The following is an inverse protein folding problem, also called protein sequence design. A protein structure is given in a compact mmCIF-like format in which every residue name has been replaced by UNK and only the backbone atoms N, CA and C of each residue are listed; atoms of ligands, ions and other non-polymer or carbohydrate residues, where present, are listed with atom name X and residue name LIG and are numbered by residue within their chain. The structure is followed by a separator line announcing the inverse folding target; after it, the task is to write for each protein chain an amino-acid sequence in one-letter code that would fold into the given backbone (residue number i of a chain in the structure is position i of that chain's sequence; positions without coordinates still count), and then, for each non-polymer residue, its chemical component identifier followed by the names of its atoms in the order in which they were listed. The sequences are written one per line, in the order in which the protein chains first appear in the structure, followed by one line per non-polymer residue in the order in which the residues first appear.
data_IF_761798827152
#
_entry.id   IF_761798827152
#
_cell.length_a   1.000
_cell.length_b   1.000
_cell.length_c   1.000
_cell.angle_alpha   90.00
_cell.angle_beta   90.00
_cell.angle_gamma   90.00
#
_symmetry.space_group_name_H-M   'P 1'
#
loop_
_entity.id
_entity.type
_entity.pdbx_description
1 polymer ?
#
# COMPACT_ATOMS: atom_id res chain seq x y z
N UNK A 1 5.36 4.18 25.69
CA UNK A 1 5.46 2.88 24.81
C UNK A 1 5.69 3.65 23.43
N UNK A 2 6.66 4.12 22.96
CA UNK A 2 7.65 4.77 21.83
C UNK A 2 8.18 4.41 20.84
N UNK A 3 8.76 3.31 20.96
CA UNK A 3 9.62 2.46 19.93
C UNK A 3 8.48 1.86 19.33
N UNK A 4 7.24 1.09 19.43
CA UNK A 4 6.29 0.61 18.41
C UNK A 4 5.78 1.61 17.80
N UNK A 5 5.17 3.10 18.13
CA UNK A 5 5.51 3.89 16.57
C UNK A 5 6.27 3.82 15.60
N UNK A 6 7.22 4.28 15.97
CA UNK A 6 8.63 4.24 15.40
C UNK A 6 9.00 3.06 14.26
N UNK A 7 8.75 2.38 14.66
CA UNK A 7 8.69 0.64 13.94
C UNK A 7 7.35 0.68 12.98
N UNK A 8 6.42 1.10 13.37
CA UNK A 8 5.18 0.67 12.53
C UNK A 8 5.38 1.92 11.61
N UNK A 9 5.22 3.75 11.91
CA UNK A 9 5.71 4.21 10.89
C UNK A 9 6.88 3.95 10.08
N UNK A 10 7.62 3.19 10.08
CA UNK A 10 8.68 2.49 8.80
C UNK A 10 8.14 1.73 8.11
N UNK A 11 7.64 0.64 8.75
CA UNK A 11 6.74 -0.46 7.96
C UNK A 11 5.94 0.08 6.98
N UNK A 12 5.29 1.30 7.20
CA UNK A 12 4.23 2.03 6.76
C UNK A 12 4.84 3.09 5.57
N UNK A 13 6.18 3.86 5.69
CA UNK A 13 6.59 4.36 4.79
C UNK A 13 7.31 3.35 3.56
N UNK A 14 7.67 2.02 3.86
CA UNK A 14 8.23 0.95 3.02
C UNK A 14 7.07 0.41 2.78
N UNK A 15 5.96 -0.18 2.94
CA UNK A 15 4.49 -0.39 2.11
C UNK A 15 3.92 0.58 1.26
N UNK A 16 4.07 1.98 1.27
CA UNK A 16 3.89 3.45 1.03
C UNK A 16 5.07 3.31 -0.22
N UNK A 17 5.98 2.78 -0.12
CA UNK A 17 7.26 2.90 -1.03
C UNK A 17 6.86 1.81 -2.20
N UNK A 18 6.69 0.48 -1.79
CA UNK A 18 6.01 -0.47 -2.83
C UNK A 18 5.10 0.01 -3.81
N UNK A 19 3.88 0.62 -2.85
CA UNK A 19 2.52 0.71 -3.54
C UNK A 19 3.17 1.81 -5.07
N UNK A 20 4.04 2.68 -4.37
CA UNK A 20 4.32 3.97 -5.71
C UNK A 20 4.73 3.41 -6.78
N UNK A 21 5.76 2.34 -6.36
CA UNK A 21 6.67 1.95 -7.33
C UNK A 21 5.81 1.39 -8.44
N UNK A 22 4.92 0.45 -7.83
CA UNK A 22 4.26 -0.32 -8.51
C UNK A 22 3.27 0.65 -9.41
N UNK A 23 2.41 1.54 -8.65
CA UNK A 23 1.87 2.95 -9.27
C UNK A 23 2.74 3.08 -10.59
N UNK A 24 4.25 3.73 -10.32
CA UNK A 24 4.49 4.12 -11.62
C UNK A 24 4.74 3.07 -12.74
N UNK A 25 5.33 1.84 -12.35
CA UNK A 25 5.47 0.96 -13.37
C UNK A 25 4.41 0.80 -14.19
N UNK A 26 2.97 0.32 -13.31
CA UNK A 26 1.86 -0.48 -14.00
C UNK A 26 0.52 0.58 -13.93
N UNK A 27 0.52 1.94 -14.32
CA UNK A 27 -0.51 3.11 -14.58
C UNK A 27 -1.90 2.57 -15.13
N UNK A 28 -1.34 1.42 -16.14
CA UNK A 28 -2.35 1.60 -17.34
C UNK A 28 -2.44 -0.21 -17.43
N UNK A 29 -1.95 -0.91 -16.25
CA UNK A 29 -2.41 -2.35 -16.98
C UNK A 29 -3.67 -2.85 -15.97
N UNK A 30 -3.77 -4.34 -16.28
CA UNK A 30 -5.36 -4.70 -15.80
C UNK A 30 -5.26 -4.90 -14.59
N UNK A 31 -6.06 -4.18 -13.09
CA UNK A 31 -6.14 -4.56 -11.64
C UNK A 31 -5.44 -5.83 -11.54
N UNK A 32 -5.72 -7.29 -12.04
CA UNK A 32 -5.31 -8.23 -11.93
C UNK A 32 -3.61 -8.42 -12.22
N UNK A 33 -2.89 -7.63 -12.68
CA UNK A 33 -1.12 -7.73 -12.76
C UNK A 33 -0.96 -6.72 -11.70
N UNK A 34 -1.45 -5.22 -11.66
CA UNK A 34 -1.56 -4.83 -10.34
C UNK A 34 -1.14 -5.66 -8.99
N UNK A 35 -2.41 -6.32 -8.76
CA UNK A 35 -2.35 -6.88 -7.88
C UNK A 35 -1.21 -7.87 -8.04
N UNK A 36 -0.91 -8.79 -8.21
CA UNK A 36 0.28 -9.38 -8.82
C UNK A 36 1.32 -9.16 -8.43
N UNK A 37 1.57 -7.88 -9.20
CA UNK A 37 2.85 -7.02 -9.04
C UNK A 37 2.94 -6.87 -7.83
N UNK A 38 1.97 -6.03 -6.79
CA UNK A 38 2.11 -5.40 -5.03
C UNK A 38 2.11 -6.77 -4.08
N UNK A 39 1.57 -7.78 -4.56
CA UNK A 39 1.95 -8.94 -3.84
C UNK A 39 3.39 -9.20 -4.16
N UNK A 40 4.00 -9.37 -5.52
CA UNK A 40 5.32 -9.73 -5.37
C UNK A 40 6.18 -8.99 -4.44
N UNK A 41 6.23 -7.60 -4.89
CA UNK A 41 7.14 -7.05 -4.48
C UNK A 41 7.07 -6.48 -2.43
N UNK A 42 5.68 -6.79 -1.82
CA UNK A 42 5.08 -6.75 -0.74
C UNK A 42 6.14 -8.18 0.13
N UNK A 43 5.93 -8.57 -1.13
CA UNK A 43 7.00 -10.01 -0.31
C UNK A 43 7.98 -10.03 -0.63
N UNK A 44 9.09 -9.55 -1.49
CA UNK A 44 9.95 -9.47 -1.45
C UNK A 44 11.13 -8.06 0.05
N UNK A 45 9.89 -7.22 0.40
CA UNK A 45 10.19 -6.25 1.11
C UNK A 45 9.95 -6.68 2.52
N UNK A 46 9.59 -8.42 2.37
CA UNK A 46 9.36 -8.75 3.78
C UNK A 46 8.26 -8.44 4.57
N UNK A 47 7.10 -7.61 3.79
CA UNK A 47 5.72 -7.22 4.59
C UNK A 47 4.74 -8.04 4.33
N UNK A 48 4.84 -9.59 3.86
CA UNK A 48 3.35 -10.50 3.66
C UNK A 48 3.64 -11.47 4.90
N UNK A 49 2.15 -11.94 5.50
CA UNK A 49 1.09 -11.85 4.54
C UNK A 49 0.63 -10.24 4.79
N UNK A 50 -0.28 -9.61 3.49
CA UNK A 50 -1.12 -8.77 3.59
C UNK A 50 -3.08 -9.45 3.60
N UNK A 51 -3.27 -8.25 4.02
CA UNK A 51 -4.90 -8.58 4.02
C UNK A 51 -5.12 -8.83 2.66
N UNK A 52 -6.22 -10.45 2.19
CA UNK A 52 -6.31 -10.01 0.47
C UNK A 52 -7.38 -9.03 0.15
N UNK A 53 -8.40 -8.53 0.99
CA UNK A 53 -9.18 -7.07 0.68
C UNK A 53 -8.06 -6.03 0.29
N UNK A 54 -7.38 -5.76 1.28
CA UNK A 54 -7.05 -4.47 1.30
C UNK A 54 -5.77 -4.34 0.07
N UNK A 55 -5.51 -5.51 -0.24
CA UNK A 55 -4.20 -5.43 -1.46
C UNK A 55 -5.54 -5.13 -2.68
N UNK A 56 -6.28 -5.93 -2.76
CA UNK A 56 -7.62 -5.63 -3.44
C UNK A 56 -7.83 -4.35 -3.64
N UNK A 57 -8.35 -4.07 -2.71
CA UNK A 57 -8.39 -1.88 -2.94
C UNK A 57 -7.34 -1.46 -3.23
N UNK A 58 -5.80 -1.77 -2.87
CA UNK A 58 -5.26 -0.97 -3.16
C UNK A 58 -5.08 -0.88 -4.82
N UNK A 59 -5.00 -2.52 -5.41
CA UNK A 59 -4.99 -2.78 -6.64
C UNK A 59 -5.93 -1.99 -7.49
N UNK A 60 -7.07 -1.80 -7.24
CA UNK A 60 -8.12 -1.16 -7.36
C UNK A 60 -8.06 0.59 -7.78
N UNK A 61 -7.98 1.00 -6.52
CA UNK A 61 -7.43 2.21 -6.70
C UNK A 61 -6.60 2.77 -7.77
N UNK A 62 -5.23 1.87 -8.11
CA UNK A 62 -4.38 1.82 -8.53
C UNK A 62 -4.27 1.94 -10.04
N UNK A 63 -5.37 1.10 -10.50
CA UNK A 63 -5.79 0.54 -11.94
C UNK A 63 -6.91 2.01 -12.54
N UNK A 64 -7.78 2.50 -11.21
CA UNK A 64 -8.54 4.20 -11.91
C UNK A 64 -7.24 5.04 -11.69
N UNK A 65 -6.32 4.81 -11.81
CA UNK A 65 -5.13 6.03 -11.75
C UNK A 65 -5.10 6.73 -10.52
N UNK A 66 -5.75 6.65 -9.73
CA UNK A 66 -5.79 7.08 -8.67
C UNK A 66 -4.60 6.64 -7.49
N UNK A 67 -3.57 7.57 -7.62
CA UNK A 67 -2.33 7.31 -6.20
C UNK A 67 -2.07 7.10 -5.15
N UNK A 68 -2.32 6.34 -4.31
CA UNK A 68 -2.69 6.43 -2.76
C UNK A 68 -1.84 7.32 -2.04
N UNK A 69 -1.48 8.60 -1.90
CA UNK A 69 -1.04 9.37 -1.67
C UNK A 69 -1.40 9.59 0.53
N UNK A 70 -1.08 8.47 1.24
CA UNK A 70 -1.14 8.45 2.54
C UNK A 70 -0.47 9.60 2.77
N UNK A 71 -1.23 10.97 3.07
CA UNK A 71 -0.90 11.59 3.67
C UNK A 71 -0.43 11.72 5.41
N UNK A 72 0.59 11.48 6.33
CA UNK A 72 0.76 10.76 7.43
C UNK A 72 -0.55 11.15 8.34
N UNK A 73 -1.79 11.87 7.92
CA UNK A 73 -3.04 11.61 8.66
C UNK A 73 -4.00 10.81 8.29
N UNK A 74 -3.93 10.28 7.16
CA UNK A 74 -4.86 9.28 6.57
C UNK A 74 -5.47 8.16 7.38
N UNK A 75 -4.13 7.81 8.45
CA UNK A 75 -4.23 6.42 9.17
C UNK A 75 -5.04 6.71 10.74
N UNK A 76 -5.10 7.98 10.96
CA UNK A 76 -5.35 8.83 12.30
C UNK A 76 -7.00 8.83 12.44
N UNK A 77 -7.49 8.36 11.96
CA UNK A 77 -9.33 8.55 11.63
C UNK A 77 -10.07 7.05 12.32
N UNK A 78 -10.00 6.83 13.36
CA UNK A 78 -11.08 5.52 12.86
C UNK A 78 -12.69 6.20 13.65
N UNK A 79 -13.07 7.23 13.56
CA UNK A 79 -14.17 7.97 13.71
C UNK A 79 -14.75 8.95 12.98
N UNK A 80 -14.88 9.07 11.59
CA UNK A 80 -15.22 10.05 10.64
C UNK A 80 -16.53 10.60 11.14
N UNK A 81 -16.55 11.41 11.73
CA UNK A 81 -18.00 12.45 12.29
C UNK A 81 -19.17 12.58 11.38
#
# INVERSE_FOLDING_TARGET
MEVDQEVHDRAQLEIQSVINKVAAAQLNHPMLEIETALERQLRAAGHWPQPRPWLRAVAMELADGRVYIVTKHAWADPHGH
#
